data_IF_160839002663
#
_entry.id   IF_160839002663
#
_cell.length_a   1.000
_cell.length_b   1.000
_cell.length_c   1.000
_cell.angle_alpha   90.00
_cell.angle_beta   90.00
_cell.angle_gamma   90.00
#
_symmetry.space_group_name_H-M   'P 1'
#
loop_
_entity.id
_entity.type
_entity.pdbx_description
1 polymer ?
#
# COMPACT_ATOMS: atom_id res chain seq x y z
N UNK A 1 51.31 23.11 -22.90
CA UNK A 1 50.47 21.43 -23.10
C UNK A 1 50.12 21.61 -20.82
N UNK A 2 48.46 21.58 -20.90
CA UNK A 2 47.86 21.23 -19.90
C UNK A 2 46.47 21.30 -20.62
N UNK A 3 46.03 20.32 -20.79
CA UNK A 3 44.75 19.76 -21.50
C UNK A 3 43.41 20.38 -20.31
N UNK A 4 42.47 21.26 -20.88
CA UNK A 4 41.68 21.86 -20.39
C UNK A 4 40.68 20.43 -20.18
N UNK A 5 40.67 20.01 -18.96
CA UNK A 5 39.36 19.15 -18.47
C UNK A 5 38.49 19.42 -18.95
N UNK A 6 37.78 18.56 -20.54
CA UNK A 6 36.26 19.31 -20.65
C UNK A 6 35.22 18.53 -19.53
N UNK A 7 34.73 19.03 -18.55
CA UNK A 7 33.60 18.33 -17.69
C UNK A 7 32.42 18.72 -19.00
N UNK A 8 32.54 17.71 -19.42
CA UNK A 8 31.40 17.30 -20.55
C UNK A 8 30.19 17.30 -19.78
N UNK A 9 29.10 18.30 -19.36
CA UNK A 9 27.92 18.29 -18.84
C UNK A 9 27.55 16.92 -19.79
N UNK A 10 26.84 15.89 -19.47
CA UNK A 10 26.01 15.06 -20.18
C UNK A 10 25.02 15.61 -20.12
N UNK A 11 24.26 16.15 -21.98
CA UNK A 11 23.13 16.29 -21.67
C UNK A 11 21.49 15.69 -21.01
N UNK A 12 21.66 14.81 -20.49
CA UNK A 12 20.75 13.78 -20.07
C UNK A 12 21.15 13.88 -18.80
N UNK A 13 22.47 13.98 -17.84
CA UNK A 13 22.74 14.07 -16.73
C UNK A 13 21.89 14.38 -15.76
N UNK A 14 21.43 15.95 -15.69
CA UNK A 14 20.64 16.64 -15.55
C UNK A 14 19.04 16.42 -15.20
N UNK A 15 18.82 16.37 -16.23
CA UNK A 15 16.94 15.35 -16.08
C UNK A 15 16.72 14.39 -15.52
N UNK A 16 18.19 13.43 -15.73
CA UNK A 16 17.41 12.17 -15.54
C UNK A 16 18.48 12.03 -13.52
N UNK A 17 18.47 13.04 -13.19
CA UNK A 17 19.10 13.40 -11.83
C UNK A 17 17.66 14.10 -11.04
N UNK A 18 17.43 14.76 -11.58
CA UNK A 18 15.92 15.58 -10.89
C UNK A 18 15.02 14.69 -11.02
N UNK A 19 14.47 13.86 -12.32
CA UNK A 19 13.55 12.79 -12.07
C UNK A 19 13.75 12.02 -11.15
N UNK A 20 15.26 11.35 -10.58
CA UNK A 20 15.37 10.53 -9.84
C UNK A 20 15.51 10.79 -8.29
N UNK A 21 15.82 12.14 -8.36
CA UNK A 21 15.76 12.66 -7.07
C UNK A 21 13.95 13.18 -6.09
N UNK A 22 12.82 13.36 -7.68
CA UNK A 22 11.92 13.54 -7.16
C UNK A 22 10.83 12.36 -6.86
N UNK A 23 11.73 10.88 -7.66
CA UNK A 23 11.30 9.59 -7.56
C UNK A 23 11.72 9.14 -6.45
N UNK A 24 12.95 9.47 -5.39
CA UNK A 24 13.48 9.16 -4.44
C UNK A 24 12.45 9.31 -3.41
N UNK A 25 12.43 11.04 -3.33
CA UNK A 25 11.45 11.79 -2.09
C UNK A 25 10.03 11.22 -2.32
N UNK A 26 9.37 10.72 -3.28
CA UNK A 26 8.32 10.21 -3.34
C UNK A 26 8.16 9.07 -2.49
N UNK A 27 9.38 8.10 -3.04
CA UNK A 27 9.18 6.89 -2.50
C UNK A 27 9.61 6.76 -1.16
N UNK A 28 10.99 7.55 -0.42
CA UNK A 28 10.85 7.54 1.07
C UNK A 28 9.65 8.28 1.37
N UNK A 29 8.76 8.75 1.32
CA UNK A 29 7.37 9.51 1.83
C UNK A 29 6.32 7.85 1.62
N UNK A 30 6.35 7.13 0.49
CA UNK A 30 5.56 6.09 0.75
C UNK A 30 6.11 5.11 1.83
N UNK A 31 7.66 4.78 1.90
CA UNK A 31 8.16 3.83 3.06
C UNK A 31 7.74 3.96 4.56
N UNK A 32 7.07 5.97 4.88
CA UNK A 32 7.04 6.12 5.78
C UNK A 32 5.43 5.36 6.13
N UNK A 33 4.89 6.25 5.14
CA UNK A 33 3.10 5.43 5.32
C UNK A 33 2.96 4.29 5.46
N UNK A 34 3.61 3.43 4.71
CA UNK A 34 3.94 2.01 4.80
C UNK A 34 3.79 1.42 5.96
N UNK A 35 5.33 2.21 7.17
CA UNK A 35 5.59 2.23 8.21
C UNK A 35 4.90 2.57 9.20
N UNK A 36 3.90 3.74 8.88
CA UNK A 36 3.04 4.08 9.78
C UNK A 36 2.28 2.95 9.68
N UNK A 37 0.80 2.39 8.71
CA UNK A 37 0.49 1.30 8.34
C UNK A 37 0.26 -0.11 9.18
N UNK A 38 1.82 -0.54 9.21
CA UNK A 38 2.19 -1.24 10.06
C UNK A 38 2.30 -1.09 11.35
N UNK A 39 2.56 -0.08 11.72
CA UNK A 39 1.88 0.29 12.93
C UNK A 39 0.94 0.44 13.87
N UNK A 40 -0.33 0.83 12.67
CA UNK A 40 -1.51 0.88 12.94
C UNK A 40 -2.24 -0.85 12.94
N UNK A 41 -1.85 -1.67 12.23
CA UNK A 41 -1.64 -2.87 12.29
C UNK A 41 -1.76 -3.60 13.66
N UNK A 42 -0.29 -3.36 14.20
CA UNK A 42 0.25 -3.76 15.38
C UNK A 42 -0.37 -3.69 16.23
N UNK A 43 -1.04 -2.30 16.50
CA UNK A 43 -1.83 -1.57 17.49
C UNK A 43 -3.36 -2.09 17.23
N UNK A 44 -3.51 -3.26 17.62
CA UNK A 44 -5.32 -3.98 17.38
C UNK A 44 -5.96 -3.54 17.94
N UNK A 45 -5.77 -3.05 19.32
CA UNK A 45 -6.51 -2.20 20.49
C UNK A 45 -7.21 -0.91 19.79
N UNK A 46 -6.36 -0.10 19.58
CA UNK A 46 -7.04 1.31 18.95
C UNK A 46 -6.91 1.51 17.81
N UNK A 47 -7.29 1.03 16.83
CA UNK A 47 -7.41 0.97 15.57
C UNK A 47 -8.25 1.93 15.17
N UNK A 48 -7.88 3.35 15.10
CA UNK A 48 -8.93 4.32 14.54
C UNK A 48 -9.12 4.20 13.14
N UNK A 49 -10.29 3.65 12.89
CA UNK A 49 -10.77 3.83 11.43
C UNK A 49 -10.95 4.85 10.75
N UNK A 50 -10.72 6.06 10.98
CA UNK A 50 -10.41 7.16 10.46
C UNK A 50 -9.02 7.64 9.99
N UNK A 51 -8.63 7.32 11.29
CA UNK A 51 -6.88 7.60 10.88
C UNK A 51 -6.75 6.26 9.61
N UNK A 52 -7.31 5.21 9.97
CA UNK A 52 -6.94 4.08 8.61
C UNK A 52 -7.34 4.48 7.34
N UNK A 53 -8.55 5.43 7.61
CA UNK A 53 -9.06 5.86 6.00
C UNK A 53 -7.95 6.34 5.38
N UNK A 54 -7.39 8.00 6.51
CA UNK A 54 -6.84 8.96 5.92
C UNK A 54 -5.38 8.25 5.43
N UNK A 55 -4.92 7.24 6.19
CA UNK A 55 -3.35 6.60 5.21
C UNK A 55 -3.79 5.91 4.16
N UNK A 56 -4.98 5.37 3.95
CA UNK A 56 -5.31 4.52 2.79
C UNK A 56 -4.72 5.77 1.57
N UNK A 57 -5.70 7.02 1.92
CA UNK A 57 -6.05 7.55 0.77
C UNK A 57 -4.41 8.25 0.75
N UNK A 58 -4.05 8.43 2.08
CA UNK A 58 -2.49 9.31 1.36
C UNK A 58 -1.56 8.28 0.81
N UNK A 59 -1.93 7.34 1.05
CA UNK A 59 -1.14 5.66 0.59
C UNK A 59 -1.11 5.67 -1.32
N UNK A 60 -2.89 5.96 -1.24
CA UNK A 60 -3.10 5.33 -2.60
C UNK A 60 -2.49 7.06 -3.79
N UNK A 61 -2.93 8.36 -3.32
CA UNK A 61 -2.46 9.27 -3.81
C UNK A 61 -0.65 9.84 -4.43
N UNK A 62 0.21 9.12 -3.36
CA UNK A 62 1.52 8.84 -2.96
C UNK A 62 1.61 7.61 -4.19
N UNK A 63 0.88 6.47 -4.44
CA UNK A 63 1.38 5.68 -5.62
C UNK A 63 0.78 6.53 -6.94
N UNK A 64 0.03 6.75 -6.99
CA UNK A 64 -0.22 7.47 -8.22
C UNK A 64 0.71 8.47 -8.87
N UNK A 65 1.35 9.56 -7.70
CA UNK A 65 2.68 10.40 -7.80
C UNK A 65 3.84 9.56 -8.20
N UNK A 66 4.17 8.54 -7.73
CA UNK A 66 5.20 7.65 -8.11
C UNK A 66 4.98 7.37 -9.35
N UNK A 67 3.60 6.24 -9.80
CA UNK A 67 3.73 6.41 -11.46
C UNK A 67 3.72 7.35 -12.42
N UNK A 68 3.27 8.62 -11.72
CA UNK A 68 3.71 9.26 -13.18
C UNK A 68 5.22 9.89 -13.12
N UNK A 69 5.87 10.18 -11.92
CA UNK A 69 7.20 9.95 -11.62
C UNK A 69 8.14 8.75 -12.85
N UNK A 70 7.67 8.18 -12.47
CA UNK A 70 7.96 6.18 -13.00
C UNK A 70 8.35 6.72 -14.39
N UNK A 71 6.91 6.72 -14.62
CA UNK A 71 6.83 7.57 -16.64
C UNK A 71 7.56 8.58 -17.01
N UNK A 72 7.45 9.58 -16.77
CA UNK A 72 8.56 10.92 -17.02
C UNK A 72 9.81 10.53 -16.88
N UNK A 73 10.49 9.48 -16.30
CA UNK A 73 11.72 9.04 -16.27
C UNK A 73 11.85 7.79 -17.34
N UNK A 74 10.90 6.80 -17.34
CA UNK A 74 10.55 6.16 -18.78
C UNK A 74 10.80 7.23 -20.04
N UNK A 75 9.61 8.12 -20.10
CA UNK A 75 9.95 8.96 -21.28
C UNK A 75 11.36 9.72 -21.74
N UNK A 76 11.73 9.88 -20.86
CA UNK A 76 13.20 10.40 -21.12
C UNK A 76 14.48 9.56 -21.40
N UNK A 77 14.44 8.02 -20.90
CA UNK A 77 15.20 7.13 -21.20
C UNK A 77 14.49 6.59 -22.77
N UNK A 78 13.25 6.60 -22.94
CA UNK A 78 12.83 6.32 -24.20
C UNK A 78 13.48 7.15 -25.61
N UNK A 79 13.37 8.65 -25.07
CA UNK A 79 13.63 9.06 -25.86
C UNK A 79 15.33 9.00 -26.22
N UNK A 80 16.15 8.92 -24.95
CA UNK A 80 17.40 8.68 -24.65
C UNK A 80 18.22 7.20 -25.82
N UNK A 81 17.49 6.48 -25.78
CA UNK A 81 17.53 5.03 -26.14
C UNK A 81 16.62 4.63 -27.70
N UNK A 82 16.32 5.96 -28.46
CA UNK A 82 15.26 5.65 -29.65
C UNK A 82 14.30 4.35 -29.25
N UNK A 83 13.52 3.96 -28.41
CA UNK A 83 12.89 3.68 -28.27
C UNK A 83 13.09 1.98 -27.26
N UNK A 84 14.21 1.76 -26.81
CA UNK A 84 14.75 0.05 -26.24
C UNK A 84 14.00 0.44 -24.96
N UNK A 85 13.25 0.01 -24.64
CA UNK A 85 12.76 -0.25 -23.33
C UNK A 85 12.90 -1.30 -22.66
N UNK A 86 14.59 -1.37 -22.15
CA UNK A 86 14.97 -2.46 -21.52
C UNK A 86 15.34 -2.46 -20.38
N UNK A 87 15.44 -3.10 -19.33
CA UNK A 87 15.77 -2.84 -17.94
C UNK A 87 17.32 -2.40 -17.93
N UNK A 88 18.09 -3.11 -18.74
CA UNK A 88 19.50 -3.12 -18.96
C UNK A 88 19.61 -1.64 -19.56
N UNK A 89 18.75 -1.26 -20.55
CA UNK A 89 19.29 0.07 -21.25
C UNK A 89 19.01 1.34 -20.32
N UNK A 90 18.07 0.92 -18.90
CA UNK A 90 17.81 2.13 -17.87
C UNK A 90 19.39 2.26 -17.13
N UNK A 91 19.74 1.24 -16.85
CA UNK A 91 21.04 0.78 -15.81
C UNK A 91 22.25 0.79 -16.49
N UNK A 92 22.39 0.96 -17.61
CA UNK A 92 23.56 1.29 -18.46
C UNK A 92 23.85 3.08 -18.90
N UNK A 93 22.44 3.34 -19.07
CA UNK A 93 22.05 4.97 -19.51
C UNK A 93 22.12 5.53 -17.94
N UNK A 94 22.35 5.11 -16.83
CA UNK A 94 22.29 5.75 -15.37
C UNK A 94 23.79 5.77 -15.16
N UNK A 95 24.50 4.42 -15.40
CA UNK A 95 25.70 4.15 -15.12
C UNK A 95 26.78 5.06 -16.53
N UNK A 96 26.60 5.20 -17.53
CA UNK A 96 27.04 6.59 -18.47
C UNK A 96 27.25 7.59 -18.16
N UNK A 97 25.93 8.30 -17.53
CA UNK A 97 25.51 9.63 -16.95
C UNK A 97 26.18 9.60 -15.46
N UNK A 98 26.74 8.70 -14.99
CA UNK A 98 27.42 9.05 -13.67
C UNK A 98 26.29 9.29 -12.29
N UNK A 99 25.39 8.08 -12.64
CA UNK A 99 24.24 7.55 -11.99
C UNK A 99 23.92 6.91 -11.15
N UNK A 100 25.06 5.76 -11.63
CA UNK A 100 24.88 4.55 -11.40
C UNK A 100 25.05 3.93 -9.72
N UNK A 101 25.28 4.50 -8.77
CA UNK A 101 25.12 5.05 -7.46
C UNK A 101 23.88 5.16 -6.88
N UNK A 102 23.25 6.03 -7.40
CA UNK A 102 21.61 7.09 -6.63
C UNK A 102 20.62 6.08 -7.50
N UNK A 103 20.82 5.35 -8.92
CA UNK A 103 19.93 3.95 -9.68
C UNK A 103 19.85 3.14 -8.64
N UNK A 104 21.60 2.63 -8.11
CA UNK A 104 21.62 1.54 -7.52
C UNK A 104 20.86 2.05 -5.75
N UNK A 105 20.69 2.84 -5.20
CA UNK A 105 20.21 3.31 -3.74
C UNK A 105 18.70 3.29 -4.35
N UNK A 106 18.56 3.88 -5.51
CA UNK A 106 16.70 3.73 -5.51
C UNK A 106 16.00 2.57 -5.32
N UNK A 107 16.71 1.16 -6.45
CA UNK A 107 16.25 0.15 -6.34
C UNK A 107 16.25 -0.72 -4.84
N UNK A 108 17.48 -0.12 -4.54
CA UNK A 108 16.91 -0.52 -2.77
C UNK A 108 15.85 -0.49 -2.18
N UNK A 109 15.37 0.63 -2.49
CA UNK A 109 14.48 1.50 -1.39
C UNK A 109 13.05 0.85 -2.08
N UNK A 110 13.59 0.68 -3.15
CA UNK A 110 12.19 -0.05 -4.03
C UNK A 110 12.01 -1.42 -3.56
N UNK A 111 13.17 -2.17 -3.48
CA UNK A 111 12.49 -3.37 -2.94
C UNK A 111 11.95 -3.16 -1.67
N UNK A 112 12.71 -2.28 -0.73
CA UNK A 112 12.59 -2.28 1.10
C UNK A 112 10.96 -2.12 0.94
N UNK A 113 10.25 -0.93 0.35
CA UNK A 113 8.79 -0.91 -0.09
C UNK A 113 8.47 -1.52 -0.32
N UNK A 114 8.17 -2.94 -1.36
CA UNK A 114 7.84 -4.05 -1.95
C UNK A 114 7.83 -4.78 -0.84
N UNK A 115 8.77 -4.79 -0.05
CA UNK A 115 8.52 -6.26 1.24
C UNK A 115 7.70 -5.60 2.01
N UNK A 116 7.45 -4.07 2.63
CA UNK A 116 6.87 -3.59 3.60
C UNK A 116 5.60 -3.79 3.21
N UNK A 117 5.27 -3.69 1.96
CA UNK A 117 3.69 -3.85 1.02
C UNK A 117 3.34 -5.11 1.45
N UNK A 118 4.10 -6.20 1.22
CA UNK A 118 3.66 -7.65 1.04
C UNK A 118 3.50 -7.58 2.44
N UNK A 119 4.75 -7.48 3.60
CA UNK A 119 4.08 -7.69 5.12
C UNK A 119 2.49 -7.07 5.47
N UNK A 120 2.46 -5.97 4.73
CA UNK A 120 1.06 -5.24 5.59
C UNK A 120 -0.06 -5.87 4.68
N UNK A 121 -0.11 -6.35 3.88
CA UNK A 121 -0.72 -6.73 3.08
C UNK A 121 -1.05 -8.61 3.70
N UNK A 122 -0.17 -8.91 4.30
CA UNK A 122 -0.37 -10.26 4.90
C UNK A 122 -1.62 -10.10 6.69
N UNK A 123 -1.15 -8.97 6.94
CA UNK A 123 -1.36 -8.84 8.27
C UNK A 123 -2.63 -8.13 8.06
N UNK A 124 -3.43 -7.33 7.18
CA UNK A 124 -4.09 -7.16 6.70
C UNK A 124 -5.44 -8.18 6.24
N UNK A 125 -5.06 -9.15 5.51
CA UNK A 125 -5.63 -10.36 4.94
C UNK A 125 -6.01 -11.60 6.56
N UNK A 126 -4.69 -11.72 7.02
CA UNK A 126 -4.86 -12.38 8.76
C UNK A 126 -5.96 -11.33 9.28
N UNK A 127 -6.46 -9.98 9.61
CA UNK A 127 -7.53 -9.51 10.44
C UNK A 127 -8.91 -9.60 9.84
N UNK A 128 -8.80 -9.20 8.00
CA UNK A 128 -10.04 -9.79 7.60
C UNK A 128 -10.52 -11.25 7.73
N UNK A 129 -9.65 -12.26 7.60
CA UNK A 129 -10.35 -13.64 7.79
C UNK A 129 -10.52 -13.63 9.41
N UNK A 130 -9.88 -12.86 10.85
CA UNK A 130 -10.26 -13.03 11.91
C UNK A 130 -11.65 -12.54 12.35
N UNK A 131 -11.97 -10.92 12.11
CA UNK A 131 -13.19 -10.43 11.47
C UNK A 131 -14.45 -11.05 11.44
N UNK A 132 -13.89 -11.64 9.91
CA UNK A 132 -15.31 -12.53 9.61
C UNK A 132 -15.45 -13.70 10.27
N UNK A 133 -14.42 -14.17 11.02
CA UNK A 133 -14.66 -15.67 11.89
C UNK A 133 -15.58 -15.37 13.10
N UNK A 134 -15.29 -14.12 13.37
CA UNK A 134 -15.75 -13.37 14.75
C UNK A 134 -17.40 -12.90 14.14
N UNK A 135 -17.78 -12.58 13.28
CA UNK A 135 -18.73 -11.86 12.58
C UNK A 135 -19.71 -13.68 12.63
N UNK A 136 -18.68 -14.22 11.61
CA UNK A 136 -19.73 -15.62 12.11
C UNK A 136 -19.69 -16.00 13.04
N UNK A 137 -19.22 -16.09 13.95
CA UNK A 137 -19.15 -16.95 15.31
C UNK A 137 -20.74 -16.28 15.98
N UNK A 138 -20.56 -14.42 16.28
CA UNK A 138 -21.60 -14.06 16.86
C UNK A 138 -22.67 -14.08 16.30
N UNK A 139 -22.89 -14.23 14.68
CA UNK A 139 -23.89 -14.42 14.25
C UNK A 139 -24.67 -15.81 14.53
N UNK A 140 -24.00 -17.05 14.68
CA UNK A 140 -24.27 -18.00 14.71
C UNK A 140 -24.82 -18.29 16.22
N UNK A 141 -24.12 -17.57 16.90
CA UNK A 141 -24.40 -17.76 18.53
C UNK A 141 -25.84 -16.83 18.62
N UNK A 142 -25.87 -15.50 18.28
CA UNK A 142 -27.18 -14.76 17.74
C UNK A 142 -28.39 -15.94 17.26
N UNK A 143 -27.80 -16.19 16.52
CA UNK A 143 -29.40 -17.58 15.78
C UNK A 143 -29.66 -18.82 16.44
N UNK A 144 -28.52 -19.34 17.19
CA UNK A 144 -28.74 -20.49 18.41
C UNK A 144 -29.45 -19.83 19.69
N UNK A 145 -29.05 -18.24 20.10
CA UNK A 145 -30.10 -17.62 21.21
C UNK A 145 -31.70 -17.37 20.78
N UNK A 146 -32.13 -17.31 19.62
CA UNK A 146 -33.10 -16.61 19.07
C UNK A 146 -33.97 -18.10 19.13
N UNK A 147 -33.70 -19.31 18.62
CA UNK A 147 -34.23 -20.42 19.20
C UNK A 147 -33.78 -21.52 19.92
N UNK A 148 -33.82 -21.12 21.58
CA UNK A 148 -33.86 -22.24 22.80
C UNK A 148 -33.64 -23.25 22.49
N UNK A 149 -33.06 -24.25 22.83
CA UNK A 149 -33.00 -25.53 22.90
C UNK A 149 -34.44 -25.96 23.35
N UNK A 150 -34.93 -25.60 24.16
CA UNK A 150 -36.10 -26.16 24.94
C UNK A 150 -37.19 -25.39 24.08
N UNK A 151 -37.91 -25.32 22.89
CA UNK A 151 -39.32 -24.55 22.78
C UNK A 151 -40.47 -25.07 23.75
N UNK A 152 -39.99 -24.67 24.77
CA UNK A 152 -41.27 -24.21 26.00
C UNK A 152 -41.52 -22.57 25.96
N UNK A 153 -42.46 -22.13 25.45
CA UNK A 153 -43.59 -21.41 25.77
C UNK A 153 -44.61 -21.38 26.46
N UNK A 154 -44.29 -21.30 28.29
CA UNK A 154 -45.42 -21.70 29.27
C UNK A 154 -46.10 -19.90 28.95
N UNK A 155 -47.30 -20.11 28.19
CA UNK A 155 -48.21 -19.15 27.79
C UNK A 155 -48.76 -18.93 29.28
N UNK A 156 -48.74 -18.83 30.12
CA UNK A 156 -48.97 -18.38 31.68
C UNK A 156 -50.29 -18.07 31.53
N UNK A 157 -51.76 -18.19 31.41
CA UNK A 157 -52.95 -17.34 32.38
C UNK A 157 -53.85 -16.36 31.66
N UNK A 158 -55.09 -16.63 31.13
CA UNK A 158 -55.65 -15.68 30.67
C UNK A 158 -57.28 -16.41 30.44
N UNK A 159 -58.18 -16.06 31.97
CA UNK A 159 -59.10 -16.94 31.92
C UNK A 159 -60.01 -16.00 30.92
N UNK A 160 -61.53 -16.30 30.69
CA UNK A 160 -62.25 -16.11 29.58
C UNK A 160 -63.50 -17.29 29.44
N UNK A 161 -64.45 -17.88 30.08
CA UNK A 161 -65.56 -17.80 30.75
C UNK A 161 -66.57 -16.82 29.76
N UNK A 162 -67.75 -17.14 29.23
CA UNK A 162 -68.65 -17.41 28.60
C UNK A 162 -68.83 -17.51 27.01
N UNK A 163 -69.87 -17.77 27.03
CA UNK A 163 -70.45 -17.77 25.21
C UNK A 163 -71.85 -19.09 25.06
N UNK A 164 -73.08 -18.82 26.04
CA UNK A 164 -74.34 -19.71 25.75
C UNK A 164 -74.73 -19.08 24.04
N UNK A 165 -74.95 -20.69 23.77
CA UNK A 165 -76.64 -20.56 22.91
C UNK A 165 -76.58 -21.80 22.79
#
# INVERSE_FOLDING_TARGET
MTATASSHSHPLRQPLLEALVAEYKALNHFIVLLQQEQRVLDNVEATDIEQFTRLTEEKTAQAELLESLSQKRLTIVDQATGGKRHAQAMTTLMNNNGLGRQWSDFKRKVVQASQLNQSNGLKLGIRADYNQRALRFLHNAAGMSLYGRNGQTHARGGSNLYGQA
#
